data_IF_140653042721
#
_entry.id   IF_140653042721
#
_cell.length_a   1.000
_cell.length_b   1.000
_cell.length_c   1.000
_cell.angle_alpha   90.00
_cell.angle_beta   90.00
_cell.angle_gamma   90.00
#
_symmetry.space_group_name_H-M   'P 1'
#
loop_
_entity.id
_entity.type
_entity.pdbx_description
1 polymer ?
#
# COMPACT_ATOMS: atom_id res chain seq x y z
N UNK A 1 10.70 -23.57 -6.65
CA UNK A 1 10.29 -23.14 -8.22
C UNK A 1 8.61 -23.42 -7.99
N UNK A 2 7.85 -24.46 -7.20
CA UNK A 2 7.13 -24.87 -7.27
C UNK A 2 6.41 -23.99 -5.79
N UNK A 3 6.85 -23.38 -5.03
CA UNK A 3 6.96 -22.76 -3.84
C UNK A 3 6.90 -21.11 -4.33
N UNK A 4 7.59 -20.62 -5.37
CA UNK A 4 7.59 -19.57 -5.51
C UNK A 4 6.39 -19.17 -6.34
N UNK A 5 5.94 -19.58 -7.17
CA UNK A 5 5.16 -20.03 -7.95
C UNK A 5 3.39 -20.02 -6.99
N UNK A 6 3.47 -20.63 -6.42
CA UNK A 6 2.19 -20.26 -4.82
C UNK A 6 2.37 -19.07 -4.71
N UNK A 7 3.43 -18.87 -3.82
CA UNK A 7 3.72 -17.84 -3.47
C UNK A 7 3.21 -16.28 -4.15
N UNK A 8 3.37 -16.20 -5.36
CA UNK A 8 3.44 -14.93 -6.07
C UNK A 8 1.60 -15.33 -6.33
N UNK A 9 1.41 -16.26 -6.86
CA UNK A 9 0.00 -16.39 -6.70
C UNK A 9 -0.79 -15.79 -5.39
N UNK A 10 -0.41 -15.77 -4.55
CA UNK A 10 -0.81 -15.61 -3.10
C UNK A 10 -0.97 -14.41 -3.30
N UNK A 11 0.30 -13.74 -3.33
CA UNK A 11 0.58 -12.05 -3.29
C UNK A 11 -0.61 -11.26 -4.35
N UNK A 12 -0.76 -11.86 -5.32
CA UNK A 12 -1.23 -10.97 -6.50
C UNK A 12 -2.55 -11.18 -6.31
N UNK A 13 -3.42 -12.04 -5.94
CA UNK A 13 -4.29 -12.33 -5.28
C UNK A 13 -4.88 -11.66 -3.91
N UNK A 14 -3.71 -11.41 -2.91
CA UNK A 14 -4.06 -9.89 -2.14
C UNK A 14 -4.21 -8.80 -2.84
N UNK A 15 -3.27 -7.90 -3.97
CA UNK A 15 -2.76 -7.26 -4.31
C UNK A 15 -4.64 -6.88 -5.12
N UNK A 16 -5.05 -7.95 -5.65
CA UNK A 16 -6.50 -7.98 -6.40
C UNK A 16 -7.39 -7.72 -5.52
N UNK A 17 -7.60 -8.46 -4.32
CA UNK A 17 -8.95 -8.26 -3.16
C UNK A 17 -8.59 -6.82 -2.68
N UNK A 18 -7.13 -6.30 -2.41
CA UNK A 18 -7.32 -4.93 -1.90
C UNK A 18 -7.18 -3.88 -2.82
N UNK A 19 -6.70 -3.90 -4.12
CA UNK A 19 -7.36 -2.71 -4.70
C UNK A 19 -8.41 -2.40 -4.98
N UNK A 20 -9.09 -2.88 -4.80
CA UNK A 20 -10.49 -1.95 -5.11
C UNK A 20 -10.91 -1.46 -3.62
N UNK A 21 -10.40 -1.44 -2.73
CA UNK A 21 -10.12 -0.74 -1.41
C UNK A 21 -8.81 0.19 -1.19
N UNK A 22 -8.06 -0.44 -2.20
CA UNK A 22 -7.18 1.38 -2.17
C UNK A 22 -7.69 2.02 -2.64
N UNK A 23 -8.06 1.60 -3.75
CA UNK A 23 -8.80 2.52 -5.17
C UNK A 23 -10.14 3.57 -4.58
N UNK A 24 -10.40 2.81 -3.32
CA UNK A 24 -11.67 3.54 -2.52
C UNK A 24 -11.23 4.34 -1.27
N UNK A 25 -10.28 3.91 -1.02
CA UNK A 25 -9.44 4.86 0.57
C UNK A 25 -9.15 6.21 -0.46
N UNK A 26 -9.15 6.04 -1.92
CA UNK A 26 -8.03 7.48 -2.24
C UNK A 26 -6.62 7.17 -2.04
N UNK A 27 -5.91 6.66 -2.57
CA UNK A 27 -4.47 6.58 -2.16
C UNK A 27 -4.26 7.89 -2.85
N UNK A 28 -3.58 8.70 -1.96
CA UNK A 28 -3.54 10.14 -2.70
C UNK A 28 -4.62 10.62 -2.77
N UNK A 29 -6.03 10.24 -1.67
CA UNK A 29 -6.68 11.36 -1.31
C UNK A 29 -6.93 11.09 0.26
N UNK A 30 -6.79 9.98 0.80
CA UNK A 30 -6.72 9.95 2.31
C UNK A 30 -7.04 10.70 3.05
N UNK A 31 -8.05 11.11 4.24
CA UNK A 31 -8.23 11.50 4.95
C UNK A 31 -6.75 11.16 6.38
N UNK A 32 -5.91 12.26 6.18
CA UNK A 32 -4.63 11.79 6.70
C UNK A 32 -3.21 12.36 5.60
N UNK A 33 -3.58 12.16 4.34
CA UNK A 33 -2.65 12.86 3.76
C UNK A 33 -2.85 14.33 3.66
N UNK A 34 -1.60 15.08 3.95
CA UNK A 34 -1.55 16.28 4.22
C UNK A 34 -1.76 17.15 2.63
N UNK A 35 -2.85 17.75 2.39
CA UNK A 35 -2.63 18.41 1.21
C UNK A 35 -3.05 19.67 1.27
N UNK A 36 -1.84 20.54 1.42
CA UNK A 36 -1.86 22.18 1.64
C UNK A 36 -1.56 22.57 0.18
N UNK A 37 -3.15 23.13 0.34
CA UNK A 37 -3.10 24.01 -1.14
C UNK A 37 -2.88 25.69 -0.48
N UNK A 38 -2.06 26.66 -1.18
CA UNK A 38 -1.92 27.73 -1.14
C UNK A 38 -1.87 28.61 -2.49
N UNK A 39 -3.24 29.03 -2.67
CA UNK A 39 -3.06 29.53 -3.36
C UNK A 39 -3.38 29.02 -4.98
N UNK A 40 -2.17 29.60 -5.67
CA UNK A 40 -1.56 28.59 -6.90
C UNK A 40 -0.68 27.45 -6.71
N UNK A 41 -0.57 26.57 -5.47
CA UNK A 41 0.25 25.75 -5.05
C UNK A 41 -0.34 24.74 -4.38
N UNK A 42 -0.41 23.41 -4.56
CA UNK A 42 -0.87 22.07 -4.39
C UNK A 42 0.30 21.63 -3.99
N UNK A 43 0.75 21.42 -2.84
CA UNK A 43 1.58 19.91 -2.18
C UNK A 43 0.46 18.98 -1.94
N UNK A 44 1.07 17.58 -2.06
CA UNK A 44 0.68 16.52 -1.66
C UNK A 44 1.54 15.82 -1.05
N UNK A 45 1.67 15.47 0.34
CA UNK A 45 2.07 14.72 1.13
C UNK A 45 1.12 13.16 1.59
N UNK A 46 1.28 12.05 0.87
CA UNK A 46 0.86 10.74 1.22
C UNK A 46 1.56 9.62 2.22
N UNK A 47 1.12 10.90 3.42
CA UNK A 47 1.88 10.51 4.63
C UNK A 47 1.23 8.77 5.17
N UNK A 48 -0.18 8.90 4.91
CA UNK A 48 -0.89 7.53 5.21
C UNK A 48 -0.81 6.71 4.88
N UNK A 49 -0.37 6.65 2.90
CA UNK A 49 0.04 5.85 2.16
C UNK A 49 1.30 5.41 2.11
N UNK A 50 2.50 5.97 2.81
CA UNK A 50 3.76 5.87 2.88
C UNK A 50 3.61 4.35 4.34
N UNK A 51 3.03 5.05 5.39
CA UNK A 51 2.76 4.19 6.53
C UNK A 51 2.26 2.77 6.28
N UNK A 52 1.02 2.77 5.31
CA UNK A 52 0.07 1.63 5.37
C UNK A 52 1.43 0.43 4.24
N UNK A 53 1.94 1.28 3.49
CA UNK A 53 3.06 0.57 2.60
C UNK A 53 3.96 0.03 3.33
N UNK A 54 4.62 0.87 4.38
CA UNK A 54 5.76 0.42 5.31
C UNK A 54 5.78 -0.73 6.27
N UNK A 55 4.10 -0.84 6.93
CA UNK A 55 3.84 -1.67 7.75
C UNK A 55 3.82 -3.78 6.39
N UNK A 56 2.93 -2.91 5.67
CA UNK A 56 2.44 -4.34 4.74
C UNK A 56 3.82 -4.65 4.60
N UNK A 57 4.80 -4.13 3.53
CA UNK A 57 6.32 -4.55 3.81
C UNK A 57 7.46 -5.58 5.11
N UNK A 58 6.70 -4.65 5.86
CA UNK A 58 7.22 -5.38 7.27
C UNK A 58 6.79 -6.43 7.55
N UNK A 59 5.15 -6.40 7.47
CA UNK A 59 4.88 -7.86 7.44
C UNK A 59 5.12 -8.78 6.88
N UNK A 60 5.19 -8.69 5.33
CA UNK A 60 5.79 -9.67 4.43
C UNK A 60 7.03 -9.92 4.68
N UNK A 61 7.99 -8.71 4.86
CA UNK A 61 9.19 -9.65 5.17
C UNK A 61 9.53 -10.58 6.58
N UNK A 62 8.23 -10.18 7.39
CA UNK A 62 8.29 -10.78 9.03
C UNK A 62 8.12 -12.57 8.30
N UNK A 63 6.97 -12.78 7.46
CA UNK A 63 6.75 -13.99 7.28
C UNK A 63 7.62 -14.79 6.38
N UNK A 64 8.21 -13.93 5.26
CA UNK A 64 9.37 -14.44 4.99
C UNK A 64 10.66 -15.17 5.21
N UNK A 65 10.59 -14.30 6.82
CA UNK A 65 11.96 -14.27 7.50
C UNK A 65 11.37 -15.51 8.54
N UNK A 66 10.43 -15.77 8.97
CA UNK A 66 9.50 -16.83 9.85
C UNK A 66 9.46 -18.42 9.33
N UNK A 67 9.68 -18.43 7.81
CA UNK A 67 9.16 -19.69 6.65
C UNK A 67 10.80 -20.12 6.37
#
# INVERSE_FOLDING_TARGET
MQKTLVILGLVLIFIGLFLPWLTKLGLGRLPGDLIVKRGQFSLYVPIMTCIILSVVITVLLWFLRKF
#
